data_IF_899834575195
#
_entry.id   IF_899834575195
#
_cell.length_a   1.000
_cell.length_b   1.000
_cell.length_c   1.000
_cell.angle_alpha   90.00
_cell.angle_beta   90.00
_cell.angle_gamma   90.00
#
_symmetry.space_group_name_H-M   'P 1'
#
loop_
_entity.id
_entity.type
_entity.pdbx_description
1 polymer ?
#
# COMPACT_ATOMS: atom_id res chain seq x y z
N UNK A 1 17.05 12.09 -87.91
CA UNK A 1 17.63 10.16 -88.49
C UNK A 1 18.95 9.90 -88.59
N UNK A 2 18.75 8.91 -88.21
CA UNK A 2 20.20 8.41 -88.22
C UNK A 2 21.21 8.60 -86.61
N UNK A 3 21.56 7.95 -86.14
CA UNK A 3 21.96 6.58 -86.18
C UNK A 3 23.44 6.55 -85.80
N UNK A 4 24.25 5.36 -85.03
CA UNK A 4 24.83 4.32 -84.08
C UNK A 4 25.69 4.68 -83.16
N UNK A 5 26.16 4.17 -82.73
CA UNK A 5 27.21 3.68 -81.70
C UNK A 5 28.45 3.64 -82.13
N UNK A 6 29.61 3.37 -81.36
CA UNK A 6 30.14 2.00 -80.47
C UNK A 6 31.89 3.31 -80.05
N UNK A 7 31.86 2.55 -78.23
CA UNK A 7 33.13 2.46 -78.08
C UNK A 7 33.00 2.56 -76.20
N UNK A 8 33.19 1.58 -75.77
CA UNK A 8 34.73 0.93 -75.01
C UNK A 8 34.65 2.18 -74.01
N UNK A 9 34.50 1.88 -72.75
CA UNK A 9 35.20 2.63 -71.20
C UNK A 9 35.09 1.50 -70.30
N UNK A 10 36.45 1.28 -69.91
CA UNK A 10 36.93 0.14 -68.81
C UNK A 10 36.51 0.32 -67.22
N UNK A 11 36.23 -0.88 -67.37
CA UNK A 11 35.74 -1.14 -65.84
C UNK A 11 36.84 -1.36 -64.76
N UNK A 12 37.05 -0.44 -63.82
CA UNK A 12 38.10 -0.71 -62.68
C UNK A 12 38.59 -1.79 -61.90
N UNK A 13 40.08 -2.20 -62.27
CA UNK A 13 39.95 -3.58 -61.72
C UNK A 13 39.40 -3.64 -59.85
N UNK A 14 38.49 -4.82 -59.62
CA UNK A 14 38.32 -4.62 -58.09
C UNK A 14 39.86 -5.04 -57.10
N UNK A 15 40.68 -4.31 -56.67
CA UNK A 15 42.06 -5.08 -55.94
C UNK A 15 41.51 -5.42 -54.94
N UNK A 16 41.53 -7.06 -54.25
CA UNK A 16 40.60 -6.88 -52.82
C UNK A 16 40.77 -6.15 -51.77
N UNK A 17 40.18 -5.69 -51.12
CA UNK A 17 40.10 -4.90 -49.69
C UNK A 17 39.89 -6.36 -48.73
N UNK A 18 41.09 -6.99 -48.87
CA UNK A 18 41.11 -8.51 -47.61
C UNK A 18 41.82 -8.08 -46.22
N UNK A 19 42.24 -6.79 -46.04
CA UNK A 19 42.82 -7.42 -44.52
C UNK A 19 42.14 -5.85 -43.78
N UNK A 20 41.49 -4.93 -44.42
CA UNK A 20 40.68 -3.91 -43.54
C UNK A 20 39.32 -3.93 -43.19
N UNK A 21 38.73 -4.90 -44.06
CA UNK A 21 37.17 -5.10 -43.48
C UNK A 21 36.80 -6.13 -42.66
N UNK A 22 37.66 -6.88 -42.35
CA UNK A 22 37.93 -8.09 -41.16
C UNK A 22 38.09 -7.03 -39.33
N UNK A 23 38.96 -6.20 -39.84
CA UNK A 23 38.95 -5.46 -38.40
C UNK A 23 37.76 -4.09 -38.07
N UNK A 24 37.24 -3.84 -39.20
CA UNK A 24 36.44 -2.77 -39.34
C UNK A 24 34.35 -3.43 -38.53
N UNK A 25 34.52 -4.57 -39.91
CA UNK A 25 33.58 -5.99 -39.06
C UNK A 25 33.85 -6.47 -37.34
N UNK A 26 35.19 -6.65 -36.81
CA UNK A 26 34.83 -6.69 -35.76
C UNK A 26 34.69 -5.64 -34.99
N UNK A 27 35.03 -4.54 -35.21
CA UNK A 27 34.84 -3.24 -34.33
C UNK A 27 33.60 -2.95 -34.50
N UNK A 28 32.46 -3.44 -35.51
CA UNK A 28 31.11 -2.90 -35.46
C UNK A 28 30.34 -3.69 -34.67
N UNK A 29 30.94 -5.42 -34.74
CA UNK A 29 30.34 -6.77 -33.51
C UNK A 29 30.70 -6.25 -32.26
N UNK A 30 31.97 -5.73 -32.12
CA UNK A 30 32.33 -5.52 -31.07
C UNK A 30 31.65 -3.94 -30.10
N UNK A 31 31.36 -2.86 -30.53
CA UNK A 31 30.66 -2.15 -30.80
C UNK A 31 29.26 -2.41 -30.67
N UNK A 32 28.43 -3.41 -31.58
CA UNK A 32 27.18 -3.87 -31.43
C UNK A 32 26.84 -4.49 -29.91
N UNK A 33 28.14 -5.29 -30.02
CA UNK A 33 27.97 -6.30 -28.22
C UNK A 33 28.01 -5.63 -27.14
N UNK A 34 29.08 -4.44 -27.44
CA UNK A 34 28.96 -3.55 -26.08
C UNK A 34 27.51 -2.22 -26.42
N UNK A 35 27.33 -2.02 -27.32
CA UNK A 35 26.01 -1.43 -27.03
C UNK A 35 24.61 -2.11 -26.85
N UNK A 36 24.49 -3.48 -26.91
CA UNK A 36 23.84 -4.45 -26.26
C UNK A 36 23.77 -4.97 -24.93
N UNK A 37 25.35 -5.00 -24.41
CA UNK A 37 25.51 -4.71 -23.28
C UNK A 37 25.25 -3.41 -22.32
N UNK A 38 25.19 -2.64 -23.36
CA UNK A 38 24.86 -1.20 -22.30
C UNK A 38 23.05 -1.14 -22.55
N UNK A 39 22.36 -1.78 -22.69
CA UNK A 39 20.94 -2.25 -22.86
C UNK A 39 20.49 -2.89 -21.60
N UNK A 40 21.12 -4.08 -21.23
CA UNK A 40 20.95 -4.82 -20.03
C UNK A 40 21.54 -4.19 -18.98
N UNK A 41 21.62 -3.14 -18.09
CA UNK A 41 21.84 -2.83 -17.27
C UNK A 41 20.56 -2.39 -16.49
N UNK A 42 20.24 -3.83 -15.98
CA UNK A 42 19.39 -3.46 -14.62
C UNK A 42 18.61 -2.37 -14.17
N UNK A 43 17.44 -2.64 -14.17
CA UNK A 43 16.33 -1.73 -13.75
C UNK A 43 16.62 -2.02 -12.40
N UNK A 44 17.33 -0.99 -11.85
CA UNK A 44 17.10 -0.71 -10.32
C UNK A 44 15.99 0.10 -10.09
N UNK A 45 14.94 -0.59 -10.05
CA UNK A 45 13.34 -0.17 -9.19
C UNK A 45 14.11 -0.36 -7.49
N UNK A 46 14.67 0.74 -7.31
CA UNK A 46 15.07 1.12 -6.18
C UNK A 46 14.43 2.64 -5.91
N UNK A 47 12.84 2.85 -6.01
CA UNK A 47 12.35 3.81 -4.94
C UNK A 47 10.98 3.29 -4.69
N UNK A 48 10.63 2.49 -3.41
CA UNK A 48 9.92 2.49 -2.74
C UNK A 48 8.30 1.79 -3.70
N UNK A 49 8.13 1.31 -4.15
CA UNK A 49 7.89 1.11 -5.33
C UNK A 49 6.31 0.37 -4.99
N UNK A 50 4.79 1.72 -4.63
CA UNK A 50 3.80 1.88 -4.57
C UNK A 50 2.95 1.30 -6.24
N UNK A 51 2.97 0.36 -6.61
CA UNK A 51 2.28 0.53 -8.48
C UNK A 51 0.80 0.62 -7.87
N UNK A 52 0.09 1.86 -8.20
CA UNK A 52 -1.33 1.89 -8.05
C UNK A 52 -1.86 1.00 -9.42
N UNK A 53 -2.76 0.43 -9.27
CA UNK A 53 -3.40 -0.69 -10.34
C UNK A 53 -4.73 -0.09 -10.70
N UNK A 54 -4.99 -0.60 -11.87
CA UNK A 54 -6.31 -0.36 -12.62
C UNK A 54 -7.38 -1.49 -11.65
N UNK A 55 -7.24 -2.35 -11.74
CA UNK A 55 -7.51 -3.04 -11.20
C UNK A 55 -7.03 -4.11 -9.90
N UNK A 56 -7.43 -3.70 -8.93
CA UNK A 56 -6.91 -4.34 -7.18
C UNK A 56 -7.49 -6.18 -7.01
N UNK A 57 -6.25 -6.63 -6.07
CA UNK A 57 -6.82 -8.12 -5.99
C UNK A 57 -7.48 -7.64 -5.03
N UNK A 58 -8.69 -8.81 -5.02
CA UNK A 58 -9.86 -9.08 -4.25
C UNK A 58 -9.43 -10.48 -3.05
N UNK A 59 -9.72 -10.46 -2.11
CA UNK A 59 -9.33 -11.75 -1.34
C UNK A 59 -10.69 -12.73 -1.50
N UNK A 60 -10.16 -13.71 -2.20
CA UNK A 60 -10.96 -15.08 -2.50
C UNK A 60 -11.92 -15.90 -1.19
N UNK A 61 -13.45 -15.77 -1.05
CA UNK A 61 -13.76 -15.85 0.47
C UNK A 61 -13.60 -14.62 1.36
N UNK A 62 -13.39 -13.75 1.23
CA UNK A 62 -13.64 -12.59 1.89
C UNK A 62 -12.61 -12.56 3.19
N UNK A 63 -12.97 -11.66 4.63
CA UNK A 63 -12.40 -11.84 5.69
C UNK A 63 -12.86 -12.63 6.25
N UNK A 64 -13.83 -13.21 6.06
CA UNK A 64 -14.53 -13.91 7.16
C UNK A 64 -14.03 -15.47 6.83
N UNK A 65 -14.28 -15.86 5.54
CA UNK A 65 -13.63 -17.01 5.03
C UNK A 65 -11.96 -17.04 5.43
N UNK A 66 -10.66 -16.12 5.39
CA UNK A 66 -9.88 -15.73 6.46
C UNK A 66 -9.59 -15.93 7.87
N UNK A 67 -10.82 -15.31 8.24
CA UNK A 67 -11.03 -15.33 9.73
C UNK A 67 -11.55 -16.68 10.50
N UNK A 68 -12.16 -17.31 9.72
CA UNK A 68 -13.08 -18.23 10.38
C UNK A 68 -11.16 -19.77 10.43
N UNK A 69 -10.29 -19.58 9.47
CA UNK A 69 -9.32 -20.17 9.78
C UNK A 69 -7.80 -19.96 11.07
N UNK A 70 -8.08 -18.30 12.14
CA UNK A 70 -7.56 -17.61 12.59
C UNK A 70 -7.57 -18.93 13.44
N UNK A 71 -6.60 -19.09 14.47
CA UNK A 71 -6.51 -19.97 15.75
C UNK A 71 -6.29 -18.87 16.74
N UNK A 72 -6.71 -18.91 18.11
CA UNK A 72 -6.43 -17.91 18.87
C UNK A 72 -5.12 -18.70 19.78
N UNK A 73 -3.76 -18.13 19.49
CA UNK A 73 -3.17 -18.89 20.50
C UNK A 73 -3.43 -19.11 22.23
N UNK A 74 -2.80 -20.08 22.77
CA UNK A 74 -3.00 -20.64 23.98
C UNK A 74 -3.13 -19.18 24.77
N UNK A 75 -1.65 -18.56 24.61
CA UNK A 75 -1.22 -17.76 25.15
C UNK A 75 -2.04 -16.34 25.83
N UNK A 76 -2.46 -16.01 24.64
CA UNK A 76 -3.28 -14.52 24.32
C UNK A 76 -4.68 -15.00 25.00
N UNK A 77 -5.32 -16.31 24.50
CA UNK A 77 -6.51 -16.59 25.35
C UNK A 77 -6.08 -16.45 27.28
N UNK A 78 -5.57 -17.40 27.46
CA UNK A 78 -5.14 -17.52 28.81
C UNK A 78 -4.77 -15.79 29.43
N UNK A 79 -4.00 -15.09 29.07
CA UNK A 79 -3.99 -14.30 29.21
C UNK A 79 -4.82 -12.43 28.90
N UNK A 80 -5.59 -13.05 28.01
CA UNK A 80 -6.87 -12.16 27.90
C UNK A 80 -6.38 -11.54 26.74
N UNK A 81 -5.55 -11.26 26.17
CA UNK A 81 -5.07 -10.50 25.24
C UNK A 81 -5.91 -10.64 24.24
N UNK A 82 -7.07 -9.71 23.83
CA UNK A 82 -7.65 -9.49 22.27
C UNK A 82 -6.81 -7.90 21.87
N UNK A 83 -7.11 -8.11 20.65
CA UNK A 83 -6.91 -6.99 19.67
C UNK A 83 -6.59 -6.90 18.29
N UNK A 84 -6.32 -6.18 17.39
CA UNK A 84 -6.00 -6.08 15.50
C UNK A 84 -4.50 -6.52 15.74
N UNK A 85 -4.35 -6.96 14.89
CA UNK A 85 -2.61 -7.47 14.30
C UNK A 85 -3.19 -6.96 13.04
N UNK A 86 -2.52 -5.99 12.46
CA UNK A 86 -1.98 -5.23 10.81
C UNK A 86 -1.01 -6.36 10.00
N UNK A 87 -1.26 -6.70 8.77
CA UNK A 87 -0.38 -7.69 8.46
C UNK A 87 -0.12 -6.63 6.71
N UNK A 88 0.86 -5.95 6.94
CA UNK A 88 1.55 -5.82 5.12
C UNK A 88 1.56 -7.03 4.45
N UNK A 89 1.50 -7.33 2.79
CA UNK A 89 2.32 -8.40 2.13
C UNK A 89 2.20 -7.50 0.69
N UNK A 90 2.80 -8.13 -0.04
CA UNK A 90 2.63 -8.55 -1.30
C UNK A 90 1.65 -9.53 -2.31
N UNK A 91 0.28 -8.87 -2.98
CA UNK A 91 -0.19 -10.02 -3.93
C UNK A 91 0.80 -9.85 -5.15
N UNK A 92 1.47 -11.03 -5.56
CA UNK A 92 1.94 -11.30 -6.79
C UNK A 92 0.90 -11.67 -8.06
N UNK A 93 1.48 -11.46 -9.56
CA UNK A 93 0.64 -11.61 -10.25
C UNK A 93 -0.35 -12.78 -10.61
N UNK A 94 -0.06 -13.94 -9.77
CA UNK A 94 -0.73 -15.17 -9.84
C UNK A 94 -1.83 -14.77 -8.94
N UNK A 95 -1.81 -13.80 -7.67
CA UNK A 95 -2.70 -13.55 -6.64
C UNK A 95 -2.58 -14.26 -5.21
N UNK A 96 -1.15 -14.81 -4.83
CA UNK A 96 -0.85 -15.67 -3.98
C UNK A 96 0.25 -14.09 -3.05
N UNK A 97 0.24 -14.52 -1.72
CA UNK A 97 1.03 -13.29 -0.72
C UNK A 97 2.15 -14.05 -0.87
N UNK A 98 2.88 -12.81 -0.82
CA UNK A 98 4.71 -12.74 -0.39
C UNK A 98 4.82 -11.70 0.15
N UNK A 99 5.59 -11.80 1.45
CA UNK A 99 6.74 -10.67 1.69
C UNK A 99 6.07 -9.96 3.07
N UNK A 100 5.02 -11.13 3.62
CA UNK A 100 4.05 -10.73 4.63
C UNK A 100 5.17 -10.00 5.72
N UNK A 101 4.46 -9.16 6.88
CA UNK A 101 5.02 -8.30 7.47
C UNK A 101 4.29 -7.81 8.37
N UNK A 102 4.82 -8.23 9.93
CA UNK A 102 3.71 -7.01 10.30
C UNK A 102 3.76 -5.61 10.62
N UNK A 103 2.90 -4.79 10.37
CA UNK A 103 2.88 -3.46 10.72
C UNK A 103 2.31 -2.96 11.94
N UNK A 104 1.85 -3.88 12.24
CA UNK A 104 1.02 -3.21 13.66
C UNK A 104 0.75 -5.08 14.69
N UNK A 105 1.77 -4.96 15.64
CA UNK A 105 0.94 -6.53 16.47
C UNK A 105 0.12 -6.07 17.40
N UNK A 106 -0.30 -7.00 18.08
CA UNK A 106 -0.82 -7.06 19.41
C UNK A 106 0.00 -8.15 20.31
N UNK A 107 1.00 -9.05 20.22
CA UNK A 107 1.89 -9.75 20.97
C UNK A 107 1.18 -10.83 21.00
N UNK A 108 0.93 -11.41 22.54
CA UNK A 108 1.26 -12.94 22.72
C UNK A 108 0.75 -13.73 21.89
N UNK A 109 1.65 -14.24 20.87
CA UNK A 109 1.71 -15.03 19.94
C UNK A 109 0.79 -14.71 18.34
N UNK A 110 -0.26 -13.62 18.87
CA UNK A 110 -1.34 -13.37 17.81
C UNK A 110 -0.69 -12.84 16.56
N UNK A 111 0.73 -12.47 16.99
CA UNK A 111 0.89 -11.15 15.63
C UNK A 111 1.64 -12.73 14.31
N UNK A 112 2.28 -13.32 15.42
CA UNK A 112 2.94 -15.01 14.77
C UNK A 112 1.70 -15.72 13.66
N UNK A 113 0.35 -15.78 14.60
CA UNK A 113 -0.84 -15.99 14.02
C UNK A 113 -1.63 -15.53 12.83
N UNK A 114 -1.20 -14.49 13.04
CA UNK A 114 -1.76 -13.30 11.60
C UNK A 114 -0.93 -13.92 10.27
N UNK A 115 0.18 -13.97 10.57
CA UNK A 115 1.09 -13.97 9.16
C UNK A 115 0.98 -15.29 8.89
N UNK A 116 1.08 -16.47 9.63
CA UNK A 116 0.75 -17.64 9.26
C UNK A 116 -0.87 -18.00 8.42
N UNK A 117 -1.94 -17.23 9.44
CA UNK A 117 -3.15 -17.03 8.51
C UNK A 117 -3.00 -16.56 6.86
N UNK A 118 -2.32 -15.29 7.06
CA UNK A 118 -2.18 -14.51 6.10
C UNK A 118 -1.38 -15.43 4.39
N UNK A 119 -0.42 -15.73 4.94
CA UNK A 119 0.82 -16.16 4.51
C UNK A 119 -0.17 -18.15 3.77
N UNK A 120 -0.61 -18.49 4.40
CA UNK A 120 -0.82 -19.99 4.34
C UNK A 120 -2.49 -19.77 3.85
N UNK A 121 -2.60 -19.14 4.18
CA UNK A 121 -4.91 -19.34 3.51
C UNK A 121 -5.55 -18.05 2.91
N UNK A 122 -4.51 -17.12 2.83
CA UNK A 122 -5.25 -16.05 1.98
C UNK A 122 -4.55 -16.41 0.39
N UNK A 123 -6.11 -16.13 -0.52
CA UNK A 123 -5.63 -16.13 -2.27
C UNK A 123 -6.32 -15.17 -2.52
N UNK A 124 -5.76 -13.99 -3.80
CA UNK A 124 -6.55 -12.95 -4.17
C UNK A 124 -6.28 -13.25 -5.46
N UNK A 125 -7.68 -12.42 -6.20
CA UNK A 125 -7.19 -11.96 -7.77
C UNK A 125 -6.26 -11.26 -8.01
N UNK A 126 -5.91 -11.80 -9.34
CA UNK A 126 -4.49 -10.57 -9.58
C UNK A 126 -4.71 -9.12 -9.43
N UNK A 127 -3.92 -8.30 -9.29
CA UNK A 127 -4.31 -7.05 -9.91
C UNK A 127 -3.64 -6.44 -11.29
N UNK A 128 -4.15 -5.87 -11.89
CA UNK A 128 -4.11 -5.17 -13.35
C UNK A 128 -3.80 -4.18 -13.29
N UNK A 129 -2.84 -3.54 -14.76
CA UNK A 129 -2.28 -2.41 -14.83
C UNK A 129 -2.33 -2.17 -16.03
N UNK A 130 -2.92 -1.54 -17.33
CA UNK A 130 -2.60 -2.02 -18.45
C UNK A 130 -3.69 -3.34 -19.53
N UNK A 131 -4.24 -3.78 -18.43
CA UNK A 131 -4.89 -5.19 -18.48
C UNK A 131 -3.39 -5.99 -18.49
N UNK A 132 -2.38 -6.13 -17.69
CA UNK A 132 -0.98 -6.98 -17.47
C UNK A 132 -1.36 -6.92 -16.06
N UNK A 133 -1.31 -8.77 -15.66
CA UNK A 133 -0.95 -8.43 -13.92
C UNK A 133 0.15 -7.95 -13.40
N UNK A 134 -0.07 -7.32 -12.43
CA UNK A 134 1.32 -6.85 -11.73
C UNK A 134 1.41 -7.16 -10.19
N UNK A 135 2.72 -6.89 -9.73
CA UNK A 135 2.09 -7.06 -8.03
C UNK A 135 1.59 -6.00 -7.35
N UNK A 136 1.08 -6.15 -6.24
CA UNK A 136 0.08 -5.24 -5.13
C UNK A 136 0.05 -5.26 -4.21
N UNK A 137 0.85 -4.46 -3.38
CA UNK A 137 1.37 -3.88 -1.52
C UNK A 137 -0.37 -4.03 -1.20
N UNK A 138 -0.62 -4.52 -0.45
CA UNK A 138 -2.05 -4.21 0.50
C UNK A 138 -1.59 -4.33 1.87
N UNK A 139 -2.52 -4.68 3.24
CA UNK A 139 -2.74 -4.30 4.45
C UNK A 139 -3.71 -4.70 4.76
N UNK A 140 -3.77 -5.92 5.65
CA UNK A 140 -5.31 -6.60 5.77
C UNK A 140 -4.95 -6.41 7.31
N UNK A 141 -6.29 -5.94 8.52
CA UNK A 141 -6.30 -6.23 9.82
C UNK A 141 -6.99 -7.63 10.23
N UNK A 142 -6.15 -8.40 11.06
CA UNK A 142 -6.94 -10.16 11.56
C UNK A 142 -7.35 -9.28 13.08
N UNK A 143 -8.40 -9.78 13.47
CA UNK A 143 -9.21 -9.36 14.72
C UNK A 143 -8.95 -10.29 15.42
N UNK A 144 -8.47 -10.43 16.63
CA UNK A 144 -8.52 -11.66 17.96
C UNK A 144 -10.09 -10.69 18.84
N UNK A 145 -10.46 -11.46 19.40
CA UNK A 145 -11.75 -11.22 20.56
C UNK A 145 -11.95 -12.43 21.07
N UNK A 146 -12.26 -12.79 22.10
CA UNK A 146 -12.18 -14.11 22.79
C UNK A 146 -14.18 -13.60 22.95
N UNK A 147 -14.64 -14.76 22.45
CA UNK A 147 -16.21 -14.90 22.59
C UNK A 147 -16.64 -15.16 24.02
N UNK A 148 -17.09 -14.05 24.66
CA UNK A 148 -17.40 -14.03 26.24
C UNK A 148 -18.55 -15.19 26.29
N UNK A 149 -18.62 -16.04 26.67
CA UNK A 149 -19.89 -16.88 27.21
C UNK A 149 -20.81 -16.22 27.88
N UNK A 150 -20.96 -15.26 28.31
CA UNK A 150 -21.89 -14.61 29.08
C UNK A 150 -22.65 -13.23 28.14
N UNK A 151 -22.45 -13.12 26.78
CA UNK A 151 -23.01 -11.54 25.90
C UNK A 151 -23.65 -12.65 24.68
N UNK A 152 -24.01 -13.98 24.56
CA UNK A 152 -24.55 -14.37 23.83
C UNK A 152 -26.41 -14.52 23.31
N UNK A 153 -26.97 -13.18 23.77
CA UNK A 153 -28.26 -12.38 23.61
C UNK A 153 -28.37 -11.51 23.81
N UNK A 154 -27.73 -10.40 22.84
CA UNK A 154 -27.83 -9.40 22.11
C UNK A 154 -26.98 -9.31 20.93
N UNK A 155 -27.57 -8.53 19.76
CA UNK A 155 -27.22 -8.10 18.44
C UNK A 155 -26.80 -9.24 17.29
N UNK A 156 -28.08 -10.47 17.09
CA UNK A 156 -27.77 -10.22 15.10
C UNK A 156 -27.78 -8.69 14.64
N UNK A 157 -27.15 -7.74 14.04
CA UNK A 157 -27.47 -7.18 13.06
C UNK A 157 -25.82 -6.71 12.38
N UNK A 158 -26.11 -7.18 11.09
CA UNK A 158 -24.91 -6.38 10.08
C UNK A 158 -23.44 -6.60 9.98
N UNK A 159 -23.11 -7.40 9.48
CA UNK A 159 -22.16 -7.63 8.13
C UNK A 159 -21.74 -6.71 7.64
N UNK A 160 -20.75 -5.79 8.28
CA UNK A 160 -19.56 -4.93 7.37
C UNK A 160 -18.48 -5.63 7.15
N UNK A 161 -18.75 -5.57 5.40
CA UNK A 161 -17.71 -6.44 4.61
C UNK A 161 -16.55 -5.49 4.94
N UNK A 162 -15.56 -5.99 6.04
CA UNK A 162 -14.43 -5.78 6.30
C UNK A 162 -13.45 -5.95 5.38
N UNK A 163 -13.27 -4.44 4.44
CA UNK A 163 -12.57 -3.91 3.27
C UNK A 163 -11.20 -4.23 3.70
N UNK A 164 -10.46 -4.77 2.48
CA UNK A 164 -8.93 -4.55 2.65
C UNK A 164 -8.70 -3.08 2.03
N UNK A 165 -7.36 -2.76 2.57
CA UNK A 165 -7.14 -1.07 2.67
C UNK A 165 -5.89 -0.92 1.91
N UNK A 166 -6.25 0.10 0.92
CA UNK A 166 -5.55 0.97 -0.32
C UNK A 166 -4.55 1.81 0.66
N UNK A 167 -3.23 1.89 0.51
CA UNK A 167 -2.36 2.70 1.16
C UNK A 167 -2.16 3.44 0.36
N UNK A 168 -1.69 3.28 -0.95
CA UNK A 168 -1.76 4.34 -2.28
C UNK A 168 -3.01 4.30 -3.21
N UNK A 169 -3.00 5.55 -3.37
CA UNK A 169 -4.48 6.32 -4.16
C UNK A 169 -3.81 7.02 -5.37
N UNK A 170 -4.55 7.24 -5.93
CA UNK A 170 -4.06 8.00 -7.51
C UNK A 170 -4.50 9.58 -6.90
N UNK A 171 -5.40 9.92 -6.20
CA UNK A 171 -5.84 10.96 -5.58
C UNK A 171 -6.30 10.68 -4.38
N UNK A 172 -5.43 11.75 -3.20
CA UNK A 172 -5.49 11.30 -1.99
C UNK A 172 -6.70 11.88 -0.94
N UNK A 173 -6.89 11.69 -0.16
CA UNK A 173 -8.36 12.34 1.01
C UNK A 173 -7.92 13.65 0.78
N UNK A 174 -8.67 14.86 1.02
CA UNK A 174 -8.44 15.99 1.19
C UNK A 174 -9.45 15.99 2.72
N UNK A 175 -8.68 16.80 3.75
CA UNK A 175 -9.45 17.25 4.59
C UNK A 175 -10.00 18.27 4.11
N UNK A 176 -11.34 18.83 4.59
CA UNK A 176 -11.83 19.93 4.17
C UNK A 176 -12.01 21.04 5.49
N UNK A 177 -11.20 22.32 5.02
CA UNK A 177 -10.82 23.14 6.08
C UNK A 177 -9.40 23.27 6.61
N UNK A 178 -8.91 22.23 5.82
CA UNK A 178 -7.70 21.30 5.90
C UNK A 178 -7.29 21.56 7.83
N UNK A 179 -5.68 21.37 7.79
CA UNK A 179 -5.03 21.11 9.14
C UNK A 179 -5.62 21.99 10.26
N UNK A 180 -5.43 23.15 9.88
CA UNK A 180 -5.84 24.51 10.57
C UNK A 180 -6.90 24.43 11.30
N UNK A 181 -8.30 24.46 10.06
CA UNK A 181 -9.75 24.13 10.53
C UNK A 181 -9.95 23.00 11.38
N UNK A 182 -9.52 22.07 11.29
CA UNK A 182 -9.77 20.79 12.64
C UNK A 182 -8.80 21.69 13.77
N UNK A 183 -8.07 21.69 13.50
CA UNK A 183 -7.65 22.42 14.70
C UNK A 183 -7.89 23.49 15.82
N UNK A 184 -8.37 24.47 15.16
CA UNK A 184 -9.45 25.80 15.35
C UNK A 184 -10.48 24.85 16.41
N UNK A 185 -11.03 23.65 15.81
CA UNK A 185 -12.24 22.52 16.97
C UNK A 185 -11.72 21.56 17.79
N UNK A 186 -10.61 21.71 18.30
CA UNK A 186 -9.66 21.44 19.34
C UNK A 186 -9.81 21.56 20.59
N UNK A 187 -10.49 20.45 21.94
CA UNK A 187 -10.34 20.91 23.08
C UNK A 187 -9.65 20.96 24.00
N UNK A 188 -8.89 21.67 24.32
CA UNK A 188 -7.48 21.01 25.23
C UNK A 188 -8.02 21.00 26.82
N UNK A 189 -7.58 19.65 26.88
CA UNK A 189 -7.94 19.32 28.46
C UNK A 189 -7.80 19.51 29.56
N UNK A 190 -8.82 20.11 30.45
CA UNK A 190 -8.30 20.64 31.36
C UNK A 190 -7.20 19.81 32.66
N UNK A 191 -7.34 18.69 32.66
CA UNK A 191 -6.02 17.80 33.09
C UNK A 191 -4.62 18.27 32.48
N UNK A 192 -4.42 18.09 31.20
CA UNK A 192 -3.34 18.37 30.59
C UNK A 192 -2.90 19.91 31.10
N UNK A 193 -3.76 20.70 30.52
CA UNK A 193 -3.64 22.73 30.55
C UNK A 193 -3.07 22.76 32.59
N UNK A 194 -3.84 21.88 33.01
CA UNK A 194 -3.22 22.12 34.56
C UNK A 194 -2.06 21.54 35.08
N UNK A 195 -2.37 20.71 34.20
CA UNK A 195 -0.17 19.60 34.28
C UNK A 195 0.78 20.09 33.19
N UNK A 196 0.41 21.51 32.20
CA UNK A 196 1.52 22.22 31.65
C UNK A 196 2.21 20.78 30.30
N UNK A 197 1.08 20.15 30.16
CA UNK A 197 1.39 19.07 29.39
C UNK A 197 1.13 19.72 27.56
N UNK A 198 2.15 20.16 27.07
CA UNK A 198 2.31 19.96 25.72
C UNK A 198 2.43 18.72 24.78
N UNK A 199 2.03 18.93 23.26
CA UNK A 199 2.54 17.81 22.61
C UNK A 199 2.20 17.71 21.30
N UNK A 200 2.61 16.54 20.50
CA UNK A 200 1.89 16.04 19.49
C UNK A 200 1.44 15.14 19.54
N UNK A 201 -0.34 15.15 19.05
CA UNK A 201 -0.72 13.83 18.84
C UNK A 201 -0.87 13.16 17.52
N UNK A 202 -0.39 12.18 16.83
CA UNK A 202 -0.52 11.81 15.23
C UNK A 202 -1.61 10.62 15.89
N UNK A 203 -2.53 10.99 14.93
CA UNK A 203 -4.08 10.11 14.76
C UNK A 203 -4.35 9.35 13.63
N UNK A 204 -3.75 8.22 13.06
CA UNK A 204 -4.09 7.41 11.92
C UNK A 204 -5.49 6.86 11.84
N UNK A 205 -5.88 6.73 10.54
CA UNK A 205 -7.24 6.54 11.10
C UNK A 205 -7.85 5.85 8.70
N UNK A 206 -8.79 5.59 9.01
CA UNK A 206 -9.01 5.45 7.46
C UNK A 206 -10.18 6.15 7.03
N UNK A 207 -9.72 6.90 5.78
CA UNK A 207 -11.39 7.39 4.86
C UNK A 207 -11.94 6.29 4.42
N UNK A 208 -12.85 6.40 4.27
CA UNK A 208 -14.38 5.33 3.69
C UNK A 208 -14.80 6.57 2.39
N UNK A 209 -15.22 5.62 1.41
CA UNK A 209 -15.42 5.90 0.09
C UNK A 209 -16.33 6.93 0.08
N UNK A 210 -17.27 7.69 1.20
CA UNK A 210 -17.76 8.79 2.16
C UNK A 210 -17.57 9.63 1.99
N UNK A 211 -15.90 9.16 2.42
CA UNK A 211 -15.07 10.33 3.47
C UNK A 211 -15.43 10.45 4.99
N UNK A 212 -15.90 9.40 5.34
CA UNK A 212 -16.08 9.34 6.79
C UNK A 212 -14.93 8.80 7.04
N UNK A 213 -14.48 9.02 8.51
CA UNK A 213 -13.49 8.41 9.55
C UNK A 213 -13.47 7.52 9.89
N UNK A 214 -13.24 6.33 9.97
CA UNK A 214 -13.57 5.12 10.85
C UNK A 214 -11.81 4.73 11.22
N UNK A 215 -11.70 3.98 12.13
CA UNK A 215 -10.56 3.16 12.52
C UNK A 215 -9.47 4.12 12.78
N UNK A 216 -9.62 4.96 13.48
CA UNK A 216 -8.70 6.01 14.36
C UNK A 216 -7.95 5.06 15.29
N UNK A 217 -6.68 5.28 15.21
CA UNK A 217 -6.03 5.01 15.93
C UNK A 217 -4.63 5.69 16.71
N UNK A 218 -4.23 5.94 17.62
CA UNK A 218 -3.09 6.66 18.35
C UNK A 218 -1.55 5.86 17.83
N UNK A 219 -1.01 6.87 17.01
CA UNK A 219 0.33 6.05 16.17
C UNK A 219 1.29 6.91 17.59
N UNK A 220 0.98 8.18 18.18
CA UNK A 220 2.23 9.33 19.00
C UNK A 220 1.25 9.88 20.20
N UNK A 221 1.13 9.27 21.09
CA UNK A 221 0.25 9.87 21.83
C UNK A 221 1.30 10.77 22.60
N UNK A 222 0.74 11.89 23.32
CA UNK A 222 1.23 12.88 24.57
C UNK A 222 0.35 13.07 25.89
N UNK A 223 -0.38 11.66 26.01
CA UNK A 223 -1.23 11.55 27.20
C UNK A 223 -1.96 12.94 27.35
N UNK A 224 -2.42 12.80 29.53
CA UNK A 224 -3.30 13.42 29.85
C UNK A 224 -4.21 14.25 29.62
N UNK A 225 -4.84 13.10 28.57
CA UNK A 225 -6.17 13.37 27.73
C UNK A 225 -6.04 13.98 26.24
N UNK A 226 -4.91 14.31 26.46
CA UNK A 226 -4.67 14.53 24.76
C UNK A 226 -5.18 13.51 23.67
N UNK A 227 -5.04 12.23 23.98
CA UNK A 227 -5.14 11.41 23.04
C UNK A 227 -6.25 11.33 22.66
N UNK A 228 -7.15 10.89 23.59
CA UNK A 228 -8.73 10.80 23.88
C UNK A 228 -9.45 12.15 23.18
N UNK A 229 -8.64 13.63 23.38
CA UNK A 229 -9.41 14.55 22.46
C UNK A 229 -9.06 14.68 20.64
N UNK A 230 -7.78 14.29 20.80
CA UNK A 230 -7.61 14.05 19.00
C UNK A 230 -7.82 13.51 18.72
N UNK A 231 -8.63 11.72 19.09
CA UNK A 231 -9.10 10.86 18.37
C UNK A 231 -10.15 11.59 18.05
N UNK A 232 -11.25 11.98 19.31
CA UNK A 232 -12.49 12.52 19.39
C UNK A 232 -11.97 13.70 17.68
N UNK A 233 -11.77 14.72 17.79
CA UNK A 233 -11.41 16.30 16.72
C UNK A 233 -11.71 15.17 15.42
N UNK A 234 -10.67 14.42 15.12
CA UNK A 234 -10.53 13.32 13.57
C UNK A 234 -11.75 12.66 14.03
N UNK A 235 -12.34 11.99 14.32
CA UNK A 235 -13.35 10.96 14.24
C UNK A 235 -15.36 12.13 14.27
N UNK A 236 -15.12 12.79 14.86
CA UNK A 236 -16.31 13.36 15.20
C UNK A 236 -16.38 14.99 14.18
N UNK A 237 -14.98 15.35 13.91
CA UNK A 237 -15.07 16.89 13.53
C UNK A 237 -14.46 16.95 12.39
N UNK A 238 -13.50 15.95 11.53
CA UNK A 238 -13.00 16.15 10.62
C UNK A 238 -13.75 15.63 9.13
N UNK A 239 -13.74 16.17 8.40
CA UNK A 239 -14.22 15.67 6.75
C UNK A 239 -13.70 15.71 5.83
N UNK A 240 -13.94 14.50 4.97
CA UNK A 240 -12.82 14.32 4.13
C UNK A 240 -13.72 14.32 2.59
N UNK A 241 -13.32 14.58 2.06
CA UNK A 241 -13.22 14.17 0.42
C UNK A 241 -12.25 13.18 0.09
N UNK A 242 -13.07 12.03 -0.11
CA UNK A 242 -12.96 10.62 -0.63
C UNK A 242 -11.58 10.46 -1.04
N UNK A 243 -10.25 9.62 -1.00
CA UNK A 243 -9.41 9.36 -1.55
C UNK A 243 -10.30 8.54 -3.27
N UNK A 244 -9.76 8.89 -4.39
CA UNK A 244 -10.20 8.38 -5.84
C UNK A 244 -9.08 7.25 -6.41
N UNK A 245 -9.34 6.25 -6.94
CA UNK A 245 -8.58 5.45 -7.78
C UNK A 245 -9.75 4.85 -9.21
N UNK A 246 -8.87 5.55 -10.02
CA UNK A 246 -9.86 5.09 -11.31
C UNK A 246 -10.66 5.95 -11.68
N UNK A 247 -10.94 7.04 -10.82
CA UNK A 247 -12.47 7.92 -10.89
C UNK A 247 -13.64 7.15 -9.75
N UNK A 248 -13.19 6.24 -8.79
CA UNK A 248 -14.04 5.52 -8.06
C UNK A 248 -13.79 5.76 -6.57
N UNK A 249 -14.18 6.08 -5.48
CA UNK A 249 -14.02 6.45 -4.20
C UNK A 249 -13.31 5.03 -3.51
N UNK A 250 -12.46 5.14 -2.75
CA UNK A 250 -11.73 4.40 -2.38
C UNK A 250 -11.28 4.42 -0.90
N UNK A 251 -11.63 3.48 0.19
CA UNK A 251 -10.68 3.69 1.69
C UNK A 251 -9.63 4.02 1.60
N UNK A 252 -9.08 4.73 2.03
CA UNK A 252 -7.85 5.45 2.31
C UNK A 252 -7.25 5.28 3.55
N UNK A 253 -6.24 5.29 4.15
CA UNK A 253 -5.47 5.15 5.64
C UNK A 253 -4.63 6.75 5.50
N UNK A 254 -4.89 7.55 6.69
CA UNK A 254 -3.87 8.55 6.69
C UNK A 254 -3.36 8.83 7.94
N UNK A 255 -3.09 9.62 8.36
CA UNK A 255 -2.45 10.20 9.71
C UNK A 255 -2.66 11.65 9.63
N UNK A 256 -3.12 11.88 10.41
CA UNK A 256 -2.95 13.46 11.02
C UNK A 256 -2.43 13.79 12.07
N UNK A 257 -1.29 14.69 12.15
CA UNK A 257 -0.84 15.64 13.60
C UNK A 257 -1.66 16.52 14.16
N UNK A 258 -2.45 16.13 15.74
CA UNK A 258 -2.85 17.33 16.20
C UNK A 258 -1.95 18.03 17.56
N UNK A 259 -1.62 19.49 17.47
CA UNK A 259 -0.84 19.93 18.20
C UNK A 259 -1.71 20.27 19.33
N UNK A 260 -0.79 20.10 20.62
CA UNK A 260 -1.41 20.62 21.36
C UNK A 260 -0.73 22.18 22.27
N UNK A 261 -0.71 23.34 22.40
CA UNK A 261 0.09 24.36 22.90
C UNK A 261 -0.76 25.10 23.39
N UNK A 262 -0.29 25.41 24.74
CA UNK A 262 -0.72 26.59 25.25
C UNK A 262 -0.48 27.84 25.30
N UNK A 263 -1.28 28.97 25.32
CA UNK A 263 -1.01 30.09 24.57
C UNK A 263 -1.59 31.22 25.52
#
# INVERSE_FOLDING_TARGET
>A
MASRETSTDDLPSNRPYSGQIGLIAVLLLVSLFLLISMWDSDSEHTSDGYVIVEQMPELIGGLRGLQAKVKYPEVAQKAHVEGRVIVQFIVDENGNVRDAEILRGAGAGLDQEAIRVISEHAKFTPGFQDGKSVPVRLSIPIVFKLDNEFESQSEQSQSTEEQVFYEIVEQEPELIGGLSGLQAKVKYPEIARKAHVEGRVIVQFIVDENGNVRDAEILRGAGAGLNEEATRVVMEEAEFIPGHQNGRAVPTRMALPIVFKLR
#
